data_IF_483249980395
#
_entry.id   IF_483249980395
#
_cell.length_a   1.000
_cell.length_b   1.000
_cell.length_c   1.000
_cell.angle_alpha   90.00
_cell.angle_beta   90.00
_cell.angle_gamma   90.00
#
_symmetry.space_group_name_H-M   'P 1'
#
loop_
_entity.id
_entity.type
_entity.pdbx_description
1 polymer ?
#
# COMPACT_ATOMS: atom_id res chain seq x y z
N UNK A 1 7.06 -23.28 -12.76
CA UNK A 1 5.73 -23.20 -13.24
C UNK A 1 5.37 -21.56 -13.43
N UNK A 2 6.34 -20.67 -13.71
CA UNK A 2 6.18 -19.33 -13.55
C UNK A 2 4.58 -18.75 -14.40
N UNK A 3 3.57 -18.55 -13.76
CA UNK A 3 2.02 -17.97 -14.32
C UNK A 3 2.09 -16.99 -15.14
N UNK A 4 1.88 -17.63 -16.58
CA UNK A 4 2.05 -17.17 -17.36
C UNK A 4 0.58 -15.72 -17.85
N UNK A 5 -0.18 -16.06 -17.07
CA UNK A 5 -1.36 -14.63 -16.55
C UNK A 5 -1.07 -13.81 -15.63
N UNK A 6 0.09 -13.71 -15.11
CA UNK A 6 0.75 -12.39 -14.32
C UNK A 6 2.14 -12.17 -15.91
N UNK A 7 1.91 -12.28 -16.37
CA UNK A 7 2.86 -12.06 -17.77
C UNK A 7 2.18 -10.85 -18.71
N UNK A 8 1.14 -11.13 -18.11
CA UNK A 8 -0.12 -10.30 -19.32
C UNK A 8 -0.69 -9.00 -18.91
N UNK A 9 -0.93 -9.14 -17.27
CA UNK A 9 -1.26 -7.54 -16.37
C UNK A 9 -0.09 -6.83 -16.36
N UNK A 10 -0.08 -5.51 -17.29
CA UNK A 10 0.69 -4.88 -16.84
C UNK A 10 0.73 -4.25 -15.47
N UNK A 11 1.65 -4.27 -15.29
CA UNK A 11 1.55 -3.83 -13.67
C UNK A 11 1.25 -2.37 -13.09
N UNK A 12 1.07 -1.46 -14.27
CA UNK A 12 0.75 0.17 -14.00
C UNK A 12 -0.95 0.23 -13.65
N UNK A 13 -1.77 -1.22 -14.40
CA UNK A 13 -2.84 -1.80 -13.74
C UNK A 13 -2.93 -2.07 -12.31
N UNK A 14 -1.94 -2.67 -11.88
CA UNK A 14 -1.97 -3.32 -10.29
C UNK A 14 -1.23 -2.51 -9.17
N UNK A 15 -0.19 -1.41 -9.87
CA UNK A 15 0.26 -0.06 -8.90
C UNK A 15 -0.95 0.32 -8.64
N UNK A 16 -1.10 0.66 -7.31
CA UNK A 16 -1.91 1.60 -6.88
C UNK A 16 -1.44 3.45 -7.13
N UNK A 17 -2.16 4.15 -8.03
CA UNK A 17 -1.74 5.46 -8.00
C UNK A 17 -2.00 6.19 -7.34
N UNK A 18 -3.12 5.80 -6.19
CA UNK A 18 -3.67 6.78 -4.43
C UNK A 18 -2.63 6.63 -3.63
N UNK A 19 -1.62 5.60 -4.18
CA UNK A 19 -0.34 5.30 -2.91
C UNK A 19 -0.19 6.80 -1.92
N UNK A 20 -0.19 6.66 -0.72
CA UNK A 20 0.25 7.62 0.02
C UNK A 20 1.58 8.75 -0.33
N UNK A 21 1.21 9.67 -0.30
CA UNK A 21 2.97 10.97 -0.78
C UNK A 21 2.49 11.84 -0.34
N UNK A 22 3.69 12.90 0.61
CA UNK A 22 3.75 14.16 0.57
C UNK A 22 5.32 14.46 -0.05
N UNK A 23 5.39 16.14 0.06
CA UNK A 23 6.09 16.63 -0.66
C UNK A 23 7.12 16.82 -0.16
N UNK A 24 8.19 16.91 -0.25
CA UNK A 24 9.29 16.66 1.13
C UNK A 24 9.72 18.08 1.52
N UNK A 25 9.36 19.26 1.02
CA UNK A 25 9.16 20.41 0.97
C UNK A 25 8.31 20.40 2.54
N UNK A 26 6.93 19.53 2.60
CA UNK A 26 6.14 20.00 3.57
C UNK A 26 7.20 20.03 5.18
N UNK A 27 6.68 21.04 5.90
CA UNK A 27 6.98 20.82 7.43
C UNK A 27 6.35 19.12 8.25
N UNK A 28 7.14 19.02 9.15
CA UNK A 28 7.03 18.03 10.38
C UNK A 28 5.31 18.26 10.44
N UNK A 29 5.00 19.42 11.20
CA UNK A 29 3.96 19.47 11.29
C UNK A 29 2.82 18.88 10.80
N UNK A 30 3.04 18.97 9.46
CA UNK A 30 1.96 18.75 7.95
C UNK A 30 1.92 17.57 7.76
N UNK A 31 3.08 16.77 8.31
CA UNK A 31 3.48 15.43 8.06
C UNK A 31 2.86 14.32 9.22
N UNK A 32 3.00 14.88 10.55
CA UNK A 32 2.28 14.45 11.54
C UNK A 32 0.88 14.50 11.41
N UNK A 33 0.30 15.38 11.31
CA UNK A 33 -1.13 15.48 11.19
C UNK A 33 -1.64 15.03 10.17
N UNK A 34 -0.85 14.74 8.70
CA UNK A 34 -1.39 13.58 7.83
C UNK A 34 -1.54 12.60 8.12
N UNK A 35 -0.19 12.09 9.06
CA UNK A 35 -0.27 10.61 9.43
C UNK A 35 -1.47 10.64 10.61
N UNK A 36 -1.02 11.68 11.53
CA UNK A 36 -2.43 11.25 12.32
C UNK A 36 -4.06 10.99 11.85
N UNK A 37 -4.51 11.87 10.17
CA UNK A 37 -5.55 11.80 10.08
C UNK A 37 -5.79 11.18 9.31
N UNK A 38 -4.74 9.89 8.56
CA UNK A 38 -4.83 9.00 7.44
C UNK A 38 -4.63 7.57 8.10
N UNK A 39 -4.39 7.69 8.96
CA UNK A 39 -3.79 6.28 10.05
C UNK A 39 -2.27 5.64 9.22
N UNK A 40 -2.13 6.39 7.81
CA UNK A 40 -0.88 5.43 7.08
C UNK A 40 0.31 5.38 8.16
N UNK A 41 0.78 4.12 7.61
CA UNK A 41 2.03 4.25 8.42
C UNK A 41 3.53 4.23 7.56
N UNK A 42 3.13 4.31 6.33
CA UNK A 42 4.26 4.88 5.23
C UNK A 42 3.70 5.68 4.14
N UNK A 43 4.81 6.65 4.03
CA UNK A 43 4.23 7.21 2.82
C UNK A 43 5.36 7.78 1.58
N UNK A 44 4.78 7.65 0.47
CA UNK A 44 6.42 7.81 -0.24
C UNK A 44 6.45 9.54 -0.12
N UNK A 45 7.68 9.68 -0.82
CA UNK A 45 8.79 11.23 0.05
C UNK A 45 9.00 11.66 -1.43
N UNK A 46 8.27 12.86 -2.28
CA UNK A 46 8.64 13.30 -3.42
C UNK A 46 9.06 14.61 -3.42
N UNK A 47 9.84 15.35 -4.30
CA UNK A 47 9.97 16.74 -4.95
C UNK A 47 8.79 17.27 -5.60
N UNK A 48 8.91 18.56 -5.68
CA UNK A 48 7.90 19.87 -6.37
C UNK A 48 7.58 18.80 -7.76
N UNK A 49 8.48 18.01 -8.39
CA UNK A 49 8.21 17.47 -9.60
C UNK A 49 7.80 16.41 -10.12
N UNK A 50 7.26 15.49 -8.73
CA UNK A 50 7.13 14.16 -8.45
C UNK A 50 8.09 13.40 -8.79
N UNK A 51 9.32 13.60 -8.66
CA UNK A 51 10.93 12.72 -8.47
C UNK A 51 10.61 12.11 -7.02
N UNK A 52 10.95 10.58 -6.97
CA UNK A 52 10.49 9.68 -5.83
C UNK A 52 11.85 10.38 -5.14
N UNK A 53 11.82 10.49 -4.03
CA UNK A 53 13.12 11.12 -2.76
C UNK A 53 13.35 10.09 -1.89
N UNK A 54 12.27 9.26 -1.54
CA UNK A 54 12.05 8.12 -0.49
C UNK A 54 10.82 7.56 -0.14
N UNK A 55 11.04 7.12 0.98
CA UNK A 55 9.81 7.26 1.90
C UNK A 55 10.32 7.64 3.47
N UNK A 56 9.11 7.69 4.45
CA UNK A 56 8.63 8.21 5.34
C UNK A 56 7.68 7.28 6.51
N UNK A 57 8.07 7.17 7.50
CA UNK A 57 7.14 6.04 8.39
C UNK A 57 7.16 7.25 9.28
N UNK A 58 5.89 6.62 9.78
CA UNK A 58 4.92 7.51 11.47
C UNK A 58 5.83 7.36 12.51
N UNK A 59 6.26 6.52 12.68
CA UNK A 59 7.53 5.91 13.56
C UNK A 59 8.79 6.72 13.70
N UNK A 60 9.22 7.18 12.17
CA UNK A 60 10.50 8.35 12.45
C UNK A 60 9.99 9.38 12.95
N UNK A 61 8.79 9.91 12.43
CA UNK A 61 8.25 11.37 12.96
C UNK A 61 7.78 11.18 14.52
N UNK A 62 7.29 10.36 14.97
CA UNK A 62 7.04 9.86 16.89
C UNK A 62 8.64 9.95 17.33
N UNK A 63 9.79 9.29 16.89
CA UNK A 63 10.99 9.22 17.53
C UNK A 63 10.97 10.88 17.84
N UNK A 64 11.46 11.83 16.79
CA UNK A 64 12.11 13.02 16.06
C UNK A 64 10.77 13.43 17.31
N UNK A 65 9.69 13.57 17.49
CA UNK A 65 8.77 14.34 18.56
C UNK A 65 8.70 14.18 19.72
N UNK A 66 8.91 12.57 20.29
CA UNK A 66 9.57 12.07 21.38
C UNK A 66 10.85 12.48 21.96
N UNK A 67 11.59 12.17 21.28
CA UNK A 67 13.14 13.03 21.47
C UNK A 67 13.25 14.36 22.00
N UNK A 68 12.32 15.37 21.02
CA UNK A 68 12.08 16.51 21.75
C UNK A 68 11.33 16.47 23.05
N UNK A 69 10.16 16.31 22.83
CA UNK A 69 9.19 16.24 24.39
C UNK A 69 9.97 15.94 25.74
N UNK A 70 10.87 14.83 25.51
CA UNK A 70 11.93 14.49 26.42
C UNK A 70 13.00 15.27 26.96
N UNK A 71 13.58 16.15 25.39
CA UNK A 71 14.28 17.37 26.11
C UNK A 71 13.66 18.63 26.71
N UNK A 72 12.32 18.45 26.83
CA UNK A 72 11.51 20.15 27.24
C UNK A 72 11.61 19.06 28.85
N UNK A 73 11.60 18.27 29.44
CA UNK A 73 10.93 18.08 30.79
C UNK A 73 12.04 17.79 31.92
N UNK A 74 13.10 17.85 31.35
CA UNK A 74 14.14 18.48 32.60
C UNK A 74 13.75 19.40 33.30
N UNK A 75 12.71 20.55 32.54
CA UNK A 75 12.91 22.26 33.30
C UNK A 75 11.71 21.94 34.45
N UNK A 76 10.98 21.13 34.01
CA UNK A 76 9.65 20.75 34.81
C UNK A 76 9.85 20.10 35.80
N UNK A 77 10.92 19.44 36.37
CA UNK A 77 10.59 18.56 37.59
C UNK A 77 11.91 19.42 38.74
N UNK A 78 12.83 20.28 38.40
CA UNK A 78 13.19 21.50 39.24
C UNK A 78 12.13 22.78 39.29
N UNK A 79 11.23 22.81 38.93
CA UNK A 79 10.30 23.94 39.28
C UNK A 79 8.91 24.18 39.88
N UNK A 80 9.34 23.44 41.28
CA UNK A 80 8.71 23.74 42.30
C UNK A 80 8.19 25.01 42.87
N UNK A 81 8.47 26.06 42.43
CA UNK A 81 8.42 27.49 42.53
C UNK A 81 8.32 28.58 41.80
N UNK A 82 6.94 28.89 41.99
CA UNK A 82 6.24 30.02 41.33
C UNK A 82 6.22 29.93 39.70
N UNK A 83 4.85 29.16 40.29
CA UNK A 83 3.66 28.88 38.71
C UNK A 83 3.23 30.13 38.57
N UNK A 84 2.28 29.99 37.31
CA UNK A 84 1.34 31.05 37.13
C UNK A 84 1.70 32.03 36.00
N UNK A 85 2.78 32.05 34.59
CA UNK A 85 2.01 33.11 33.25
C UNK A 85 3.09 32.09 32.53
N UNK A 86 3.54 31.58 32.22
CA UNK A 86 4.55 31.25 30.95
C UNK A 86 4.29 30.08 30.27
N UNK A 87 3.28 28.98 30.92
CA UNK A 87 3.34 28.17 30.29
C UNK A 87 2.38 27.65 28.98
N UNK A 88 1.52 29.27 28.22
CA UNK A 88 1.26 28.87 26.99
C UNK A 88 1.84 29.77 26.11
N UNK A 89 2.63 30.05 25.57
CA UNK A 89 3.31 30.88 24.77
C UNK A 89 4.61 29.66 24.89
N UNK A 90 4.92 29.17 25.32
CA UNK A 90 6.25 28.19 25.02
C UNK A 90 5.65 27.13 24.22
N UNK A 91 4.41 26.81 23.86
CA UNK A 91 3.81 25.66 22.82
C UNK A 91 3.71 26.22 21.86
N UNK A 92 3.61 27.64 21.55
CA UNK A 92 2.85 28.13 20.28
C UNK A 92 3.99 27.99 19.41
N UNK A 93 5.46 27.77 19.24
CA UNK A 93 6.08 28.05 18.22
C UNK A 93 7.51 26.47 18.44
N UNK A 94 7.09 25.84 17.82
CA UNK A 94 8.72 24.79 18.04
C UNK A 94 9.10 24.44 16.70
N UNK A 95 10.33 25.24 16.71
CA UNK A 95 10.82 25.18 14.96
C UNK A 95 11.10 24.25 14.34
N UNK A 96 11.26 22.56 15.06
CA UNK A 96 11.78 21.32 14.50
C UNK A 96 10.02 21.17 14.27
N UNK A 97 9.13 21.79 14.19
CA UNK A 97 7.68 21.07 13.49
C UNK A 97 7.83 22.41 11.92
N UNK A 98 8.51 22.53 12.22
CA UNK A 98 8.76 23.71 10.53
C UNK A 98 9.95 23.37 9.93
N UNK A 99 10.70 21.97 10.37
CA UNK A 99 11.44 21.38 9.48
C UNK A 99 11.09 20.53 8.49
N UNK A 100 11.58 20.88 7.58
CA UNK A 100 10.87 20.08 6.10
C UNK A 100 10.98 18.41 6.17
N UNK A 101 10.42 17.74 5.96
CA UNK A 101 10.58 16.67 6.06
C UNK A 101 11.80 15.75 5.08
N UNK A 102 12.54 16.26 4.69
CA UNK A 102 12.99 15.88 3.41
C UNK A 102 14.25 15.66 4.10
N UNK A 103 14.89 15.61 4.97
CA UNK A 103 15.73 15.78 6.07
C UNK A 103 15.46 14.18 6.93
N UNK A 104 14.40 13.79 6.76
CA UNK A 104 13.58 12.34 7.43
C UNK A 104 13.68 11.60 6.56
N UNK A 105 13.71 11.48 5.26
CA UNK A 105 13.45 10.57 4.27
C UNK A 105 14.38 9.60 4.12
N UNK A 106 14.06 7.87 4.31
CA UNK A 106 14.84 7.22 3.92
C UNK A 106 15.02 6.56 2.62
N UNK A 107 16.01 5.74 2.09
CA UNK A 107 15.98 5.27 1.21
C UNK A 107 14.85 3.85 1.61
N UNK A 108 13.80 3.59 0.35
CA UNK A 108 12.98 3.06 0.31
C UNK A 108 13.56 1.49 0.16
N UNK A 109 12.99 0.19 0.36
CA UNK A 109 13.64 -0.86 0.13
C UNK A 109 13.79 -1.65 -1.29
N UNK A 110 12.50 -1.33 -1.87
CA UNK A 110 12.60 -1.55 -3.35
C UNK A 110 11.85 -0.59 -4.01
N UNK A 111 12.66 -0.13 -5.21
CA UNK A 111 12.45 0.46 -6.26
C UNK A 111 12.59 -0.16 -7.57
N UNK A 112 11.18 -0.24 -8.46
CA UNK A 112 11.22 -0.59 -9.73
C UNK A 112 10.99 0.60 -10.81
N UNK A 113 11.46 -0.01 -11.53
CA UNK A 113 10.75 1.05 -12.92
C UNK A 113 9.71 0.34 -13.19
N UNK A 114 8.46 1.07 -14.06
CA UNK A 114 7.10 0.74 -14.63
C UNK A 114 7.20 -0.35 -15.19
N UNK A 115 8.49 -0.45 -16.35
CA UNK A 115 8.36 -1.44 -17.66
C UNK A 115 9.13 -2.35 -16.82
N UNK A 116 9.82 -2.61 -15.95
CA UNK A 116 10.55 -4.03 -15.42
C UNK A 116 9.56 -4.48 -13.71
N UNK A 117 8.29 -4.12 -13.83
CA UNK A 117 7.52 -4.47 -13.09
C UNK A 117 7.00 -5.45 -12.62
N UNK A 118 7.12 -6.38 -14.26
CA UNK A 118 6.57 -7.58 -14.62
C UNK A 118 7.70 -8.86 -13.20
N UNK A 119 8.63 -8.13 -13.08
CA UNK A 119 10.07 -9.06 -12.29
C UNK A 119 9.59 -8.63 -10.32
N UNK A 120 9.08 -7.41 -10.45
CA UNK A 120 8.48 -7.12 -8.71
C UNK A 120 8.02 -7.92 -7.96
N UNK A 121 6.89 -8.72 -8.84
CA UNK A 121 6.33 -9.41 -7.95
C UNK A 121 7.08 -10.74 -7.15
N UNK A 122 7.71 -11.09 -7.97
CA UNK A 122 8.70 -11.94 -7.85
C UNK A 122 9.58 -11.81 -6.51
N UNK A 123 10.21 -10.01 -7.09
CA UNK A 123 10.82 -10.03 -5.94
C UNK A 123 10.19 -9.53 -4.14
N UNK A 124 9.26 -9.01 -4.49
CA UNK A 124 7.92 -8.96 -3.24
C UNK A 124 8.17 -10.42 -2.71
N UNK A 125 8.16 -11.45 -3.22
CA UNK A 125 7.82 -12.50 -2.38
C UNK A 125 9.03 -13.65 -2.10
N UNK A 126 9.93 -13.64 -2.85
CA UNK A 126 11.36 -13.92 -2.59
C UNK A 126 12.03 -12.92 -1.73
N UNK A 127 11.80 -11.49 -1.51
CA UNK A 127 13.00 -11.00 -0.72
C UNK A 127 11.98 -10.46 0.66
N UNK A 128 10.56 -11.41 0.41
CA UNK A 128 9.92 -10.91 1.79
C UNK A 128 9.05 -9.49 1.60
N UNK A 129 9.62 -8.25 1.10
CA UNK A 129 9.50 -7.15 0.86
C UNK A 129 7.70 -6.97 0.97
N UNK A 130 6.93 -6.30 1.57
CA UNK A 130 5.92 -5.79 1.43
C UNK A 130 5.06 -4.82 0.37
N UNK A 131 6.12 -4.04 -0.06
CA UNK A 131 5.71 -2.88 -0.77
C UNK A 131 6.70 -2.60 -2.05
N UNK A 132 6.74 -1.94 -2.90
CA UNK A 132 7.57 -1.88 -4.08
C UNK A 132 7.50 -0.18 -4.77
N UNK A 133 7.69 0.43 -4.67
CA UNK A 133 7.46 1.74 -4.69
C UNK A 133 7.63 1.43 -6.59
N UNK A 134 6.93 2.04 -7.87
CA UNK A 134 6.91 2.10 -8.92
C UNK A 134 7.25 3.68 -9.56
N UNK A 135 8.20 4.19 -10.26
CA UNK A 135 8.64 5.08 -10.99
C UNK A 135 8.30 4.56 -12.62
N UNK A 136 8.64 5.86 -13.06
CA UNK A 136 8.74 5.83 -14.62
C UNK A 136 10.25 6.17 -15.06
N UNK A 137 10.45 6.14 -16.61
CA UNK A 137 11.74 6.26 -17.15
C UNK A 137 12.50 7.78 -16.43
N UNK A 138 11.47 8.94 -15.82
CA UNK A 138 12.08 9.97 -15.51
C UNK A 138 12.44 10.17 -13.96
N UNK A 139 12.06 8.98 -13.13
CA UNK A 139 12.14 8.52 -12.05
C UNK A 139 10.58 9.60 -11.34
N UNK A 140 9.67 9.57 -11.59
CA UNK A 140 8.51 10.11 -11.10
C UNK A 140 8.06 9.09 -10.82
N UNK A 141 7.49 9.21 -9.48
CA UNK A 141 6.84 8.69 -9.01
C UNK A 141 4.99 8.13 -9.45
N UNK A 142 4.91 7.03 -9.37
CA UNK A 142 3.58 6.72 -10.49
C UNK A 142 2.78 6.01 -9.52
N UNK A 143 3.51 5.23 -8.39
CA UNK A 143 2.40 4.58 -7.22
C UNK A 143 2.93 3.34 -6.53
N UNK A 144 2.48 2.52 -6.11
CA UNK A 144 3.25 1.41 -5.27
C UNK A 144 2.65 0.30 -5.43
N UNK A 145 3.53 -0.70 -5.33
CA UNK A 145 2.62 -2.11 -5.78
C UNK A 145 2.59 -3.28 -4.47
N UNK A 146 1.84 -2.91 -3.12
CA UNK A 146 1.73 -3.85 -2.15
C UNK A 146 1.31 -5.37 -2.51
N UNK A 147 1.82 -6.19 -1.26
CA UNK A 147 1.75 -7.22 -1.89
C UNK A 147 0.30 -8.18 -1.25
N UNK A 148 -0.59 -6.76 -0.40
CA UNK A 148 -1.86 -7.51 -0.43
C UNK A 148 -3.24 -6.54 -2.10
N UNK A 149 -2.54 -5.71 -2.63
CA UNK A 149 -3.17 -5.31 -3.56
C UNK A 149 -2.85 -6.59 -4.61
N UNK A 150 -1.83 -7.20 -4.80
CA UNK A 150 -1.97 -8.47 -5.68
C UNK A 150 -2.14 -9.85 -5.51
N UNK A 151 -2.82 -10.19 -4.45
CA UNK A 151 -3.10 -11.08 -4.16
C UNK A 151 -4.86 -10.57 -3.75
N UNK A 152 -5.27 -9.56 -3.76
CA UNK A 152 -6.72 -9.19 -4.32
C UNK A 152 -6.97 -9.45 -5.16
N UNK A 153 -6.16 -8.72 -6.74
CA UNK A 153 -6.20 -8.92 -7.77
C UNK A 153 -6.38 -10.37 -8.33
N UNK A 154 -5.38 -11.29 -8.20
CA UNK A 154 -5.20 -12.78 -7.98
C UNK A 154 -6.57 -13.33 -7.61
N UNK A 155 -6.99 -13.45 -6.22
CA UNK A 155 -8.41 -13.33 -5.71
C UNK A 155 -9.71 -13.14 -6.71
N UNK A 156 -9.34 -12.10 -7.25
CA UNK A 156 -10.51 -11.54 -7.90
C UNK A 156 -10.61 -11.75 -9.16
N UNK A 157 -9.54 -12.48 -9.76
CA UNK A 157 -9.52 -13.11 -10.94
C UNK A 157 -10.01 -14.88 -10.53
N UNK A 158 -9.49 -15.36 -9.99
CA UNK A 158 -9.78 -16.42 -9.11
C UNK A 158 -11.36 -16.95 -9.15
N UNK A 159 -12.14 -15.86 -8.26
CA UNK A 159 -13.01 -15.62 -8.33
C UNK A 159 -14.42 -15.51 -9.25
N UNK A 160 -13.57 -15.06 -10.40
CA UNK A 160 -14.45 -14.72 -11.69
C UNK A 160 -14.00 -16.32 -12.40
N UNK A 161 -13.43 -17.14 -12.38
CA UNK A 161 -13.21 -18.61 -12.83
C UNK A 161 -14.47 -19.59 -13.05
N UNK A 162 -15.42 -19.40 -12.07
CA UNK A 162 -16.52 -20.17 -12.33
C UNK A 162 -17.67 -19.56 -13.08
N UNK A 163 -17.68 -18.17 -13.43
CA UNK A 163 -18.34 -17.91 -15.01
C UNK A 163 -17.71 -18.73 -15.80
N UNK A 164 -16.61 -19.02 -16.32
CA UNK A 164 -15.90 -19.27 -17.17
C UNK A 164 -15.58 -20.74 -17.22
N UNK A 165 -15.82 -21.35 -15.82
CA UNK A 165 -15.84 -22.81 -16.16
C UNK A 165 -17.21 -23.61 -16.29
N UNK A 166 -18.31 -22.65 -15.87
CA UNK A 166 -19.58 -22.65 -16.11
C UNK A 166 -19.81 -22.93 -17.60
N UNK A 167 -19.46 -21.88 -18.04
CA UNK A 167 -19.26 -21.65 -20.01
C UNK A 167 -18.68 -22.59 -20.80
N UNK A 168 -17.38 -23.22 -20.08
CA UNK A 168 -16.82 -23.83 -20.55
C UNK A 168 -17.55 -25.19 -20.32
N UNK A 169 -18.11 -25.85 -19.49
CA UNK A 169 -18.81 -27.10 -18.91
C UNK A 169 -20.10 -26.87 -20.01
N UNK A 170 -20.95 -25.88 -19.85
CA UNK A 170 -22.19 -25.47 -20.70
C UNK A 170 -21.61 -25.48 -22.25
N UNK A 171 -20.31 -25.54 -23.02
CA UNK A 171 -19.93 -25.54 -24.32
C UNK A 171 -20.19 -27.17 -24.58
N UNK A 172 -19.57 -28.18 -23.25
CA UNK A 172 -19.09 -29.33 -23.91
C UNK A 172 -20.05 -30.13 -23.63
N UNK A 173 -21.50 -29.75 -22.91
CA UNK A 173 -22.85 -30.11 -22.81
C UNK A 173 -23.47 -29.93 -23.70
N UNK A 174 -23.50 -28.40 -24.34
CA UNK A 174 -24.54 -27.95 -25.79
C UNK A 174 -23.98 -28.37 -26.69
N UNK A 175 -22.51 -29.01 -26.89
CA UNK A 175 -22.23 -29.12 -28.16
C UNK A 175 -22.17 -30.64 -28.64
N UNK A 176 -22.74 -31.41 -27.87
CA UNK A 176 -22.54 -33.24 -27.88
C UNK A 176 -23.86 -33.25 -27.97
N UNK A 177 -24.54 -32.86 -28.89
CA UNK A 177 -25.97 -34.16 -29.39
C UNK A 177 -25.67 -35.57 -30.10
N UNK A 178 -24.70 -35.80 -29.71
CA UNK A 178 -24.29 -37.42 -29.67
C UNK A 178 -24.63 -38.11 -28.24
N UNK A 179 -25.70 -38.31 -27.97
CA UNK A 179 -26.29 -39.43 -26.82
C UNK A 179 -24.91 -40.11 -25.70
N UNK A 180 -24.26 -39.12 -24.87
CA UNK A 180 -23.95 -40.14 -23.97
C UNK A 180 -25.11 -40.68 -23.15
N UNK A 181 -25.18 -42.12 -22.91
CA UNK A 181 -26.32 -42.25 -22.03
C UNK A 181 -25.76 -42.24 -20.37
N UNK A 182 -25.86 -41.57 -19.57
CA UNK A 182 -25.32 -42.03 -17.92
C UNK A 182 -25.17 -40.50 -17.02
N UNK A 183 -25.27 -39.30 -17.98
CA UNK A 183 -25.01 -38.09 -16.90
C UNK A 183 -26.12 -37.17 -16.21
N UNK A 184 -27.28 -38.27 -16.09
CA UNK A 184 -28.18 -37.32 -15.35
C UNK A 184 -28.05 -36.97 -13.83
N UNK A 185 -26.87 -37.05 -12.87
CA UNK A 185 -26.49 -36.78 -12.18
C UNK A 185 -25.91 -35.41 -11.09
N UNK A 186 -25.41 -34.85 -12.83
CA UNK A 186 -24.50 -33.55 -12.12
C UNK A 186 -25.18 -32.50 -11.60
N UNK A 187 -26.47 -32.65 -12.40
CA UNK A 187 -27.44 -31.46 -12.04
C UNK A 187 -27.44 -30.86 -11.07
N UNK A 188 -27.75 -31.98 -10.19
CA UNK A 188 -27.81 -31.89 -8.80
C UNK A 188 -27.07 -31.44 -7.39
N UNK A 189 -25.85 -31.52 -8.10
CA UNK A 189 -24.91 -31.41 -7.17
C UNK A 189 -24.02 -30.10 -7.10
N UNK A 190 -24.75 -29.01 -8.14
CA UNK A 190 -23.80 -27.39 -8.52
C UNK A 190 -25.32 -26.67 -7.83
N UNK A 191 -26.64 -26.85 -7.47
CA UNK A 191 -27.22 -26.32 -7.15
C UNK A 191 -27.25 -26.17 -5.44
N UNK A 192 -26.21 -27.41 -4.88
CA UNK A 192 -26.19 -27.38 -3.28
C UNK A 192 -24.88 -25.96 -3.10
N UNK A 193 -24.13 -25.78 -4.16
CA UNK A 193 -23.07 -24.40 -3.63
C UNK A 193 -23.64 -23.31 -4.08
N UNK A 194 -24.82 -22.74 -4.94
CA UNK A 194 -25.24 -21.53 -5.05
C UNK A 194 -25.99 -21.00 -3.13
N UNK A 195 -26.56 -22.13 -2.59
CA UNK A 195 -26.80 -21.91 -1.27
C UNK A 195 -25.75 -21.26 -0.36
N UNK A 196 -24.23 -21.84 -0.78
CA UNK A 196 -23.29 -21.00 0.30
C UNK A 196 -22.99 -20.06 0.21
N UNK A 197 -23.23 -19.07 -1.22
CA UNK A 197 -22.65 -17.86 -1.37
C UNK A 197 -23.47 -16.58 -0.84
N UNK A 198 -24.76 -17.13 -0.46
CA UNK A 198 -26.15 -15.38 -0.09
C UNK A 198 -26.11 -15.99 1.57
N UNK A 199 -25.32 -16.27 2.35
CA UNK A 199 -25.03 -16.39 4.00
C UNK A 199 -23.59 -15.62 4.16
#
# INVERSE_FOLDING_TARGET
MTNLFLQQMSIKSLANPDYPRLVAECSLASAVSYFQRTRELLVAVVDVNNRLLGVLNSNDLLGVVYSWICELIPIVDGAQRKERQIETEALTFNPILEMPIRDMVREPQLIVSEEAASLSLGMLLEQGVQEVLVVDSENRFVGALVLNDVTNAVWKEIANLPEIFGKVLESVYNGGSGGVPGCDRVGEHLRGIEQYQKA
#
